data_IF_436756780311
#
_entry.id   IF_436756780311
#
_cell.length_a   1.000
_cell.length_b   1.000
_cell.length_c   1.000
_cell.angle_alpha   90.00
_cell.angle_beta   90.00
_cell.angle_gamma   90.00
#
_symmetry.space_group_name_H-M   'P 1'
#
loop_
_entity.id
_entity.type
_entity.pdbx_description
1 polymer ?
#
# COMPACT_ATOMS: atom_id res chain seq x y z
N UNK A 1 -32.50 -11.20 -8.48
CA UNK A 1 -32.17 -10.04 -8.96
C UNK A 1 -31.66 -8.85 -7.97
N UNK A 2 -29.54 -8.85 -7.97
CA UNK A 2 -29.56 -7.52 -7.08
C UNK A 2 -29.61 -6.47 -7.61
N UNK A 3 -30.27 -5.46 -7.01
CA UNK A 3 -29.83 -4.20 -7.36
C UNK A 3 -28.98 -3.49 -7.40
N UNK A 4 -28.61 -2.36 -8.10
CA UNK A 4 -27.01 -1.75 -8.40
C UNK A 4 -27.86 -0.61 -7.66
N UNK A 5 -26.94 0.33 -7.01
CA UNK A 5 -26.64 1.87 -6.81
C UNK A 5 -26.18 2.85 -6.60
N UNK A 6 -25.93 3.25 -8.07
CA UNK A 6 -25.25 4.57 -8.62
C UNK A 6 -24.35 5.70 -7.19
N UNK A 7 -25.25 5.64 -6.11
CA UNK A 7 -25.08 6.94 -5.47
C UNK A 7 -24.32 6.68 -4.13
N UNK A 8 -23.67 5.29 -4.30
CA UNK A 8 -22.90 5.47 -2.84
C UNK A 8 -21.12 5.33 -3.61
N UNK A 9 -20.74 5.52 -4.49
CA UNK A 9 -19.74 5.76 -5.34
C UNK A 9 -19.06 7.57 -4.88
N UNK A 10 -17.83 7.38 -4.88
CA UNK A 10 -17.71 8.57 -4.96
C UNK A 10 -17.78 10.15 -5.95
N UNK A 11 -17.56 11.03 -6.19
CA UNK A 11 -18.46 12.16 -7.07
C UNK A 11 -17.69 11.51 -8.73
N UNK A 12 -19.06 10.71 -9.01
CA UNK A 12 -18.93 10.20 -10.43
C UNK A 12 -19.59 10.29 -11.32
N UNK A 13 -20.57 12.24 -10.68
CA UNK A 13 -21.66 12.21 -11.18
C UNK A 13 -21.00 13.83 -11.15
N UNK A 14 -20.95 14.78 -12.38
CA UNK A 14 -20.84 16.14 -12.28
C UNK A 14 -21.20 17.39 -11.65
N UNK A 15 -22.02 17.14 -10.34
CA UNK A 15 -22.85 17.95 -9.92
C UNK A 15 -21.94 17.91 -8.48
N UNK A 16 -21.39 18.43 -8.36
CA UNK A 16 -20.27 19.13 -6.70
C UNK A 16 -19.50 19.68 -6.91
N UNK A 17 -19.32 21.33 -7.07
CA UNK A 17 -18.14 21.89 -7.65
C UNK A 17 -17.02 21.86 -6.65
N UNK A 18 -16.25 20.61 -6.48
CA UNK A 18 -15.26 20.84 -5.76
C UNK A 18 -14.21 20.71 -7.02
N UNK A 19 -13.02 21.56 -7.28
CA UNK A 19 -12.11 21.47 -8.11
C UNK A 19 -11.78 20.76 -9.25
N UNK A 20 -11.67 21.28 -10.27
CA UNK A 20 -11.48 21.05 -11.21
C UNK A 20 -10.08 19.78 -11.93
N UNK A 21 -10.12 18.98 -11.27
CA UNK A 21 -8.67 17.97 -11.36
C UNK A 21 -9.42 17.12 -12.42
N UNK A 22 -9.20 17.48 -13.91
CA UNK A 22 -9.17 16.33 -15.05
C UNK A 22 -9.27 14.94 -13.76
N UNK A 23 -10.22 13.98 -14.74
CA UNK A 23 -9.98 12.81 -13.70
C UNK A 23 -8.78 11.89 -14.49
N UNK A 24 -7.95 11.57 -13.23
CA UNK A 24 -6.80 11.05 -13.63
C UNK A 24 -6.93 9.35 -14.21
N UNK A 25 -6.51 9.00 -15.36
CA UNK A 25 -6.36 7.81 -15.52
C UNK A 25 -5.82 6.94 -15.08
N UNK A 26 -5.60 5.82 -14.48
CA UNK A 26 -4.87 5.03 -14.25
C UNK A 26 -3.92 4.20 -15.00
N UNK A 27 -2.82 4.61 -15.02
CA UNK A 27 -2.27 3.68 -16.19
C UNK A 27 -0.83 2.84 -15.47
N UNK A 28 -0.79 1.66 -15.71
CA UNK A 28 0.78 0.93 -15.59
C UNK A 28 1.85 1.46 -16.21
N UNK A 29 2.79 1.93 -15.35
CA UNK A 29 4.31 2.64 -15.97
C UNK A 29 5.58 1.69 -15.70
N UNK A 30 5.74 1.46 -17.08
CA UNK A 30 7.00 0.39 -16.93
C UNK A 30 8.25 0.80 -16.79
N UNK A 31 8.36 1.26 -15.28
CA UNK A 31 9.46 1.34 -14.60
C UNK A 31 10.63 0.28 -13.94
N UNK A 32 11.90 0.61 -14.25
CA UNK A 32 13.16 -0.32 -13.45
C UNK A 32 13.64 0.57 -12.97
N UNK A 33 14.17 -0.07 -11.45
CA UNK A 33 15.17 0.42 -10.79
C UNK A 33 16.66 -0.83 -10.85
N UNK A 34 17.81 0.41 -10.81
CA UNK A 34 18.87 -0.06 -10.66
C UNK A 34 19.29 -0.36 -9.00
N UNK A 35 19.34 -1.58 -8.70
CA UNK A 35 20.10 -1.98 -7.15
C UNK A 35 21.51 -1.82 -6.87
N UNK A 36 21.74 -1.93 -8.19
CA UNK A 36 23.41 -2.31 -7.98
C UNK A 36 24.23 -1.81 -6.96
N UNK A 37 24.08 -0.73 -7.16
CA UNK A 37 24.51 0.19 -5.68
C UNK A 37 23.85 0.44 -4.27
N UNK A 38 23.15 -0.06 -4.28
CA UNK A 38 21.59 0.33 -3.29
C UNK A 38 22.64 -0.29 -1.88
N UNK A 39 23.07 0.35 -0.99
CA UNK A 39 23.25 -0.08 0.27
C UNK A 39 22.41 -0.63 1.12
N UNK A 40 23.01 -1.68 1.83
CA UNK A 40 22.05 -2.17 3.03
C UNK A 40 21.21 -1.33 4.22
N UNK A 41 21.52 -0.38 4.70
CA UNK A 41 21.56 1.18 4.86
C UNK A 41 20.84 2.00 4.33
N UNK A 42 20.42 2.27 3.21
CA UNK A 42 19.89 3.46 2.20
C UNK A 42 19.11 4.73 3.24
N UNK A 43 18.95 4.62 4.01
CA UNK A 43 18.99 5.69 5.20
C UNK A 43 19.91 6.08 5.98
N UNK A 44 21.15 6.60 5.80
CA UNK A 44 22.56 6.37 6.30
C UNK A 44 22.77 6.76 7.58
N UNK A 45 22.89 5.61 8.00
CA UNK A 45 23.44 5.74 9.67
C UNK A 45 22.11 5.39 10.40
N UNK A 46 20.80 5.38 10.04
CA UNK A 46 19.85 4.73 10.70
C UNK A 46 19.13 3.91 10.45
N UNK A 47 19.46 2.50 11.01
CA UNK A 47 19.16 1.31 10.93
C UNK A 47 17.41 1.42 11.30
N UNK A 48 16.70 2.09 11.90
CA UNK A 48 15.14 1.65 12.54
C UNK A 48 14.52 2.47 11.12
N UNK A 49 14.90 3.72 10.77
CA UNK A 49 14.16 4.02 9.45
C UNK A 49 14.18 2.78 8.12
N UNK A 50 15.01 2.82 8.15
CA UNK A 50 15.55 1.79 6.94
C UNK A 50 14.94 -0.02 7.02
N UNK A 51 14.98 0.05 8.03
CA UNK A 51 14.06 -1.45 8.67
C UNK A 51 12.58 -1.34 8.83
N UNK A 52 11.87 -0.01 9.18
CA UNK A 52 10.54 0.21 9.12
C UNK A 52 9.92 0.54 7.88
N UNK A 53 10.91 1.07 6.87
CA UNK A 53 10.86 1.05 5.11
C UNK A 53 10.94 -0.38 4.63
N UNK A 54 11.77 -1.20 5.09
CA UNK A 54 11.91 -2.58 4.21
C UNK A 54 10.83 -3.47 5.07
N UNK A 55 9.93 -3.30 5.78
CA UNK A 55 8.90 -4.05 6.25
C UNK A 55 7.93 -3.96 4.65
N UNK A 56 8.03 -2.84 4.01
CA UNK A 56 7.28 -2.73 2.53
C UNK A 56 7.22 -3.54 1.77
N UNK A 57 8.83 -3.64 1.72
CA UNK A 57 9.13 -4.68 0.81
C UNK A 57 9.21 -6.43 0.94
N UNK A 58 9.00 -6.63 1.90
CA UNK A 58 8.60 -7.57 2.51
C UNK A 58 7.11 -8.46 2.72
N UNK A 59 6.40 -7.19 2.79
CA UNK A 59 4.34 -6.96 2.76
C UNK A 59 3.85 -6.90 1.54
N UNK A 60 4.28 -5.62 0.85
CA UNK A 60 3.60 -5.83 -0.40
C UNK A 60 3.52 -6.38 -1.62
N UNK A 61 5.21 -7.35 -1.94
CA UNK A 61 4.79 -8.31 -3.36
C UNK A 61 3.50 -9.19 -2.84
N UNK A 62 3.47 -10.13 -2.02
CA UNK A 62 2.31 -11.02 -2.05
C UNK A 62 1.08 -10.15 -1.55
N UNK A 63 0.87 -8.91 -0.72
CA UNK A 63 -0.03 -8.44 -0.49
C UNK A 63 -0.94 -7.91 -2.16
N UNK A 64 -0.18 -7.61 -3.10
CA UNK A 64 -0.41 -6.76 -3.94
C UNK A 64 -0.70 -7.69 -5.69
N UNK A 65 -0.18 -8.98 -4.73
CA UNK A 65 -0.09 -10.20 -5.75
C UNK A 65 -2.04 -10.81 -5.53
N UNK A 66 -1.93 -10.66 -4.19
CA UNK A 66 -3.30 -10.90 -3.48
C UNK A 66 -4.31 -10.10 -3.75
N UNK A 67 -4.44 -8.56 -4.84
CA UNK A 67 -5.03 -7.37 -4.60
C UNK A 67 -5.41 -7.45 -6.02
N UNK A 68 -4.73 -7.94 -6.83
CA UNK A 68 -4.48 -8.06 -8.26
C UNK A 68 -5.56 -9.53 -8.62
N UNK A 69 -5.30 -10.70 -7.95
CA UNK A 69 -5.95 -11.99 -7.91
C UNK A 69 -7.72 -11.31 -7.33
N UNK A 70 -7.87 -10.59 -6.34
CA UNK A 70 -8.87 -10.74 -5.95
C UNK A 70 -9.80 -9.11 -6.96
N UNK A 71 -9.14 -8.04 -7.78
CA UNK A 71 -9.71 -7.73 -8.41
C UNK A 71 -10.01 -8.23 -9.85
N UNK A 72 -9.36 -8.80 -9.96
CA UNK A 72 -9.73 -9.45 -11.64
C UNK A 72 -10.86 -10.68 -11.52
N UNK A 73 -11.15 -10.73 -10.32
CA UNK A 73 -12.62 -11.95 -9.84
C UNK A 73 -13.49 -10.66 -9.56
N UNK A 74 -12.91 -9.22 -9.42
CA UNK A 74 -14.43 -8.43 -8.73
C UNK A 74 -14.49 -7.76 -10.49
N UNK A 75 -14.06 -7.94 -11.35
CA UNK A 75 -14.18 -6.65 -12.40
C UNK A 75 -15.58 -6.98 -13.28
N UNK A 76 -15.84 -8.49 -13.38
CA UNK A 76 -16.85 -8.77 -14.08
C UNK A 76 -18.48 -8.17 -13.32
N UNK A 77 -18.29 -7.84 -12.05
CA UNK A 77 -19.57 -7.27 -11.11
C UNK A 77 -19.50 -6.24 -11.46
N UNK A 78 -18.28 -5.61 -11.61
CA UNK A 78 -18.54 -3.84 -12.03
C UNK A 78 -19.47 -2.92 -13.11
N UNK A 79 -20.33 -2.81 -12.63
CA UNK A 79 -21.39 -2.19 -13.69
C UNK A 79 -21.11 -0.34 -14.17
N UNK A 80 -20.19 -0.17 -13.17
CA UNK A 80 -20.11 1.29 -13.60
C UNK A 80 -18.99 1.53 -14.66
N UNK A 81 -18.90 1.90 -15.77
CA UNK A 81 -17.51 2.00 -17.27
C UNK A 81 -16.52 2.24 -16.05
N UNK A 82 -16.78 3.99 -15.21
CA UNK A 82 -15.03 4.23 -15.01
C UNK A 82 -14.53 3.68 -13.94
N UNK A 83 -15.40 2.82 -12.92
CA UNK A 83 -14.45 2.33 -11.71
C UNK A 83 -14.43 0.80 -12.34
N UNK A 84 -14.80 0.54 -13.67
CA UNK A 84 -13.97 -0.49 -14.03
C UNK A 84 -12.56 -0.48 -14.81
N UNK A 85 -12.65 0.72 -15.52
CA UNK A 85 -10.97 1.16 -16.14
C UNK A 85 -10.43 1.53 -14.75
N UNK A 86 -11.25 2.63 -13.71
CA UNK A 86 -10.00 2.39 -12.94
C UNK A 86 -9.47 1.43 -12.21
N UNK A 87 -10.32 0.36 -11.23
CA UNK A 87 -10.02 -1.04 -11.50
C UNK A 87 -9.12 -1.92 -12.22
N UNK A 88 -9.28 -1.92 -13.28
CA UNK A 88 -7.92 -2.16 -14.65
C UNK A 88 -6.60 -1.10 -14.76
N UNK A 89 -6.94 -0.13 -14.24
CA UNK A 89 -5.36 0.85 -14.43
C UNK A 89 -4.71 0.31 -12.84
N UNK A 90 -5.69 0.03 -11.75
CA UNK A 90 -5.03 -0.24 -10.33
C UNK A 90 -4.35 -1.73 -10.37
N UNK A 91 -4.98 -2.34 -11.18
CA UNK A 91 -4.61 -3.79 -11.46
C UNK A 91 -3.20 -3.91 -11.90
N UNK A 92 -2.82 -3.15 -13.03
CA UNK A 92 -1.92 -2.65 -13.68
C UNK A 92 -0.75 -2.23 -12.65
N UNK A 93 -0.90 -1.25 -12.10
CA UNK A 93 0.42 0.00 -11.74
C UNK A 93 0.55 -1.24 -9.87
N UNK A 94 -0.42 -2.21 -9.58
CA UNK A 94 -0.45 -3.38 -8.36
C UNK A 94 0.78 -4.03 -9.05
N UNK A 95 0.90 -4.39 -10.05
CA UNK A 95 1.64 -5.61 -10.65
C UNK A 95 3.12 -5.08 -10.46
N UNK A 96 3.00 -4.12 -11.05
CA UNK A 96 4.31 -2.38 -11.42
C UNK A 96 4.88 -3.01 -9.76
N UNK A 97 4.17 -2.64 -8.95
CA UNK A 97 4.38 -2.54 -7.67
C UNK A 97 5.11 -3.65 -7.16
N UNK A 98 4.51 -4.32 -7.15
CA UNK A 98 4.88 -6.06 -6.54
C UNK A 98 6.25 -6.57 -6.91
N UNK A 99 6.45 -6.37 -8.43
CA UNK A 99 7.94 -6.59 -9.16
C UNK A 99 8.95 -5.71 -8.51
N UNK A 100 8.75 -3.91 -8.33
CA UNK A 100 9.63 -3.23 -7.85
C UNK A 100 9.91 -3.20 -6.41
N UNK A 101 8.91 -4.21 -5.23
CA UNK A 101 9.10 -4.19 -4.38
C UNK A 101 10.43 -5.52 -3.78
N UNK A 102 9.27 -6.43 -5.51
CA UNK A 102 10.57 -7.80 -5.32
C UNK A 102 12.35 -7.62 -5.59
N UNK A 103 12.47 -6.72 -6.56
CA UNK A 103 13.55 -6.39 -6.85
C UNK A 103 14.85 -5.99 -6.06
N UNK A 104 14.12 -4.97 -4.86
CA UNK A 104 14.53 -5.06 -3.62
C UNK A 104 15.17 -6.22 -2.73
N UNK A 105 13.85 -7.13 -2.60
CA UNK A 105 14.25 -8.32 -1.77
C UNK A 105 15.37 -9.43 -2.82
N UNK A 106 15.12 -9.55 -4.00
CA UNK A 106 16.58 -9.99 -4.85
C UNK A 106 17.65 -9.50 -4.63
N UNK A 107 17.76 -8.26 -4.83
CA UNK A 107 18.77 -7.82 -4.38
C UNK A 107 19.93 -7.57 -2.50
N UNK A 108 18.61 -7.91 -1.57
CA UNK A 108 19.13 -8.37 -0.13
C UNK A 108 19.73 -9.90 -0.72
N UNK A 109 18.53 -10.81 -1.05
CA UNK A 109 19.31 -12.62 -1.17
C UNK A 109 20.93 -11.90 -2.29
N UNK A 110 20.59 -11.22 -2.91
CA UNK A 110 22.18 -11.18 -3.76
C UNK A 110 23.21 -10.88 -2.82
N UNK A 111 23.23 -9.91 -2.00
CA UNK A 111 23.75 -9.90 -0.67
C UNK A 111 24.08 -10.79 0.40
N UNK A 112 23.30 -11.77 0.49
CA UNK A 112 23.49 -12.70 1.10
C UNK A 112 22.60 -12.62 2.30
N UNK A 113 21.49 -11.80 2.82
CA UNK A 113 20.36 -11.61 3.42
C UNK A 113 19.51 -12.18 2.82
N UNK A 114 19.19 -13.40 4.13
CA UNK A 114 17.99 -14.16 3.41
C UNK A 114 16.84 -14.07 4.24
N UNK A 115 15.96 -13.33 3.04
CA UNK A 115 14.80 -12.86 3.95
C UNK A 115 12.98 -13.69 3.70
N UNK A 116 13.72 -14.83 3.46
CA UNK A 116 12.55 -15.99 2.99
C UNK A 116 11.50 -16.93 4.11
N UNK A 117 12.40 -16.76 5.22
CA UNK A 117 11.72 -16.88 6.76
C UNK A 117 10.01 -15.91 7.19
N UNK A 118 10.22 -14.74 6.07
CA UNK A 118 9.54 -13.81 6.80
C UNK A 118 8.43 -13.88 5.37
N UNK A 119 9.36 -13.60 4.20
CA UNK A 119 8.15 -13.70 3.24
C UNK A 119 7.07 -14.92 3.04
N UNK A 120 7.69 -15.86 3.69
CA UNK A 120 7.26 -17.19 3.11
C UNK A 120 6.26 -17.18 4.17
N UNK A 121 6.21 -16.43 5.62
CA UNK A 121 4.39 -16.11 6.34
C UNK A 121 3.74 -15.34 5.51
N UNK A 122 4.19 -14.53 5.08
CA UNK A 122 3.37 -13.40 4.02
C UNK A 122 2.84 -13.60 3.14
N UNK A 123 3.49 -14.78 2.34
CA UNK A 123 2.92 -15.42 1.36
C UNK A 123 1.72 -16.43 1.88
N UNK A 124 2.15 -17.06 2.58
CA UNK A 124 1.36 -18.15 3.44
C UNK A 124 -0.31 -17.19 4.12
N UNK A 125 0.03 -15.98 4.42
CA UNK A 125 -1.44 -14.98 5.26
C UNK A 125 -2.16 -14.50 3.95
N UNK A 126 -1.67 -14.27 2.90
CA UNK A 126 -2.38 -13.77 1.63
C UNK A 126 -2.74 -14.81 1.13
N UNK A 127 -2.07 -16.19 0.14
CA UNK A 127 -2.58 -16.68 -0.50
C UNK A 127 -3.05 -18.20 0.37
N UNK A 128 -2.93 -18.48 1.59
CA UNK A 128 -3.82 -19.56 2.12
C UNK A 128 -4.85 -19.03 3.12
N UNK A 129 -4.71 -17.94 3.80
CA UNK A 129 -5.83 -17.50 4.62
C UNK A 129 -6.61 -16.73 4.00
N UNK A 130 -6.39 -15.57 3.35
CA UNK A 130 -7.26 -14.75 2.76
C UNK A 130 -7.26 -14.72 1.39
N UNK A 131 -7.07 -15.77 0.62
CA UNK A 131 -7.08 -16.30 -1.09
C UNK A 131 -8.22 -17.48 -0.76
N UNK A 132 -7.48 -18.11 -0.03
CA UNK A 132 -8.80 -19.50 0.05
C UNK A 132 -9.53 -19.41 0.88
N UNK A 133 -10.89 -19.25 0.36
CA UNK A 133 -11.78 -19.88 1.34
C UNK A 133 -13.21 -20.62 -0.02
N UNK A 134 -13.13 -21.36 0.34
CA UNK A 134 -13.79 -22.74 -0.75
C UNK A 134 -15.55 -22.13 -0.07
N UNK A 135 -16.49 -21.42 -0.20
CA UNK A 135 -17.82 -21.48 -0.27
C UNK A 135 -18.12 -22.34 -1.03
N UNK A 136 -19.14 -23.51 -0.44
CA UNK A 136 -19.26 -24.39 -1.36
C UNK A 136 -20.67 -24.16 -2.50
N UNK A 137 -20.76 -23.11 -2.32
CA UNK A 137 -22.15 -22.33 -3.29
C UNK A 137 -22.08 -20.93 -4.02
N UNK A 138 -22.59 -20.49 -4.59
CA UNK A 138 -21.87 -19.37 -5.32
C UNK A 138 -22.29 -17.92 -3.84
N UNK A 139 -23.32 -18.31 -3.32
CA UNK A 139 -23.25 -17.51 -2.33
C UNK A 139 -22.62 -16.61 -1.39
N UNK A 140 -22.14 -18.16 -1.03
CA UNK A 140 -20.62 -18.53 0.10
C UNK A 140 -19.39 -17.38 -0.52
N UNK A 141 -19.41 -17.88 -2.05
CA UNK A 141 -18.06 -17.53 -2.30
C UNK A 141 -18.58 -15.81 -3.26
N UNK A 142 -19.24 -15.50 -3.39
CA UNK A 142 -19.80 -14.12 -3.47
C UNK A 142 -19.87 -13.28 -1.88
N UNK A 143 -19.98 -13.96 -1.00
CA UNK A 143 -20.34 -13.45 0.36
C UNK A 143 -18.64 -12.80 0.78
N UNK A 144 -17.71 -14.18 0.18
CA UNK A 144 -16.20 -14.14 0.94
C UNK A 144 -15.56 -13.13 0.10
N UNK A 145 -15.80 -12.99 -1.35
CA UNK A 145 -15.30 -11.96 -1.91
C UNK A 145 -15.37 -10.86 -1.52
N UNK A 146 -16.65 -10.15 -0.89
CA UNK A 146 -16.89 -8.90 -0.32
C UNK A 146 -16.10 -8.32 0.98
N UNK A 147 -15.52 -9.46 1.63
CA UNK A 147 -14.76 -9.87 2.63
C UNK A 147 -13.45 -9.52 2.10
N UNK A 148 -12.90 -10.05 1.83
CA UNK A 148 -11.64 -10.04 0.56
C UNK A 148 -11.17 -8.58 -0.19
N UNK A 149 -12.17 -7.52 -0.59
CA UNK A 149 -12.90 -6.29 -1.27
C UNK A 149 -12.78 -5.47 -0.14
N UNK A 150 -13.18 -5.80 1.45
CA UNK A 150 -13.12 -4.75 2.44
C UNK A 150 -11.38 -5.09 2.84
N UNK A 151 -11.24 -6.43 2.93
CA UNK A 151 -9.67 -6.02 3.54
C UNK A 151 -9.14 -5.43 2.80
N UNK A 152 -8.70 -5.41 1.27
CA UNK A 152 -8.04 -4.66 0.72
C UNK A 152 -7.96 -3.42 0.74
N UNK A 153 -9.70 -2.99 0.35
CA UNK A 153 -10.17 -1.54 0.89
C UNK A 153 -9.30 -0.89 2.23
N UNK A 154 -9.51 -1.79 3.52
CA UNK A 154 -8.74 -1.45 4.96
C UNK A 154 -7.40 -1.29 4.40
N UNK A 155 -6.62 -2.19 3.86
CA UNK A 155 -5.29 -2.46 3.51
C UNK A 155 -4.67 -1.09 2.74
N UNK A 156 -5.25 -0.87 1.78
CA UNK A 156 -4.86 0.72 0.85
C UNK A 156 -5.17 1.89 1.37
N UNK A 157 -6.43 2.08 2.95
CA UNK A 157 -6.12 3.17 3.02
C UNK A 157 -5.19 3.42 4.19
N UNK A 158 -4.06 2.32 4.40
CA UNK A 158 -3.04 2.71 4.87
C UNK A 158 -1.77 2.66 4.11
N UNK A 159 -1.90 1.69 2.92
CA UNK A 159 -0.86 2.50 1.84
C UNK A 159 -0.93 3.30 1.41
N UNK A 160 -2.04 4.58 1.07
CA UNK A 160 -2.43 5.42 0.58
C UNK A 160 -1.92 6.59 1.84
N UNK A 161 -1.90 6.82 2.95
CA UNK A 161 -0.94 7.10 4.13
C UNK A 161 0.14 7.29 4.14
N UNK A 162 0.85 5.92 3.97
CA UNK A 162 2.25 6.01 3.59
C UNK A 162 2.57 6.36 2.93
N UNK A 163 1.84 6.32 1.41
CA UNK A 163 2.40 7.72 0.09
C UNK A 163 2.68 8.54 0.70
N UNK A 164 1.46 8.97 0.79
CA UNK A 164 1.39 10.68 1.39
C UNK A 164 2.22 10.98 2.23
N UNK A 165 2.27 10.10 3.66
CA UNK A 165 3.93 10.54 4.04
C UNK A 165 5.08 10.42 3.79
N UNK A 166 5.54 9.58 2.38
CA UNK A 166 6.61 9.38 1.58
C UNK A 166 6.97 10.75 1.07
N UNK A 167 6.09 10.97 0.27
CA UNK A 167 6.19 12.51 -0.49
C UNK A 167 6.40 13.38 0.13
N UNK A 168 6.09 13.72 1.37
CA UNK A 168 5.90 14.94 2.40
C UNK A 168 7.25 14.72 3.70
N UNK A 169 7.67 13.68 3.20
CA UNK A 169 9.31 13.49 4.42
C UNK A 169 10.69 14.22 3.60
N UNK A 170 10.33 15.29 3.52
CA UNK A 170 11.82 15.99 3.05
C UNK A 170 13.34 15.42 4.52
N UNK A 171 12.69 15.45 5.07
CA UNK A 171 13.61 15.07 5.83
C UNK A 171 14.67 14.10 5.96
N UNK A 172 13.91 12.78 4.84
CA UNK A 172 14.68 11.53 4.21
C UNK A 172 15.85 12.50 3.09
N UNK A 173 15.39 13.61 2.58
CA UNK A 173 16.64 13.63 1.58
C UNK A 173 17.57 14.44 2.30
N UNK A 174 17.28 15.13 3.41
CA UNK A 174 18.26 15.97 4.27
C UNK A 174 19.33 15.09 5.13
N UNK A 175 18.64 13.52 5.23
CA UNK A 175 19.25 12.74 5.77
C UNK A 175 20.60 12.06 4.85
N UNK A 176 20.15 12.24 3.75
CA UNK A 176 21.17 11.95 2.17
C UNK A 176 20.58 10.21 2.07
N UNK A 177 19.18 10.20 2.26
CA UNK A 177 19.06 8.80 1.89
C UNK A 177 18.94 8.31 0.07
N UNK A 178 19.30 7.12 0.14
CA UNK A 178 19.69 6.50 -1.39
C UNK A 178 18.73 7.14 -2.15
N UNK A 179 18.76 7.49 -3.68
CA UNK A 179 18.11 8.17 -4.49
C UNK A 179 17.39 7.75 -5.07
N UNK A 180 17.54 5.99 -5.54
CA UNK A 180 16.81 5.54 -6.14
C UNK A 180 16.35 4.65 -5.35
N UNK A 181 16.20 4.64 -4.04
CA UNK A 181 15.26 3.82 -3.19
C UNK A 181 14.26 4.68 -2.59
N UNK A 182 14.79 5.86 -2.38
CA UNK A 182 13.38 6.89 -2.39
C UNK A 182 12.69 7.52 -3.51
N UNK A 183 13.58 7.66 -4.91
CA UNK A 183 12.18 7.37 -6.06
C UNK A 183 11.45 6.38 -5.82
N UNK A 184 12.03 5.02 -5.74
CA UNK A 184 11.12 3.91 -5.83
C UNK A 184 10.04 4.05 -4.78
N UNK A 185 10.22 4.61 -3.49
CA UNK A 185 9.49 4.42 -2.68
C UNK A 185 8.36 5.81 -2.69
N UNK A 186 8.94 6.48 -3.49
CA UNK A 186 7.98 7.98 -3.68
C UNK A 186 7.00 7.69 -5.09
N UNK A 187 7.48 6.91 -5.99
CA UNK A 187 6.76 6.55 -7.07
C UNK A 187 6.07 6.13 -6.92
N UNK A 188 6.11 4.48 -6.15
CA UNK A 188 4.89 3.77 -5.57
C UNK A 188 4.15 4.77 -4.70
N UNK A 189 4.46 5.55 -3.79
CA UNK A 189 3.46 6.51 -3.04
C UNK A 189 2.66 7.51 -3.69
N UNK A 190 3.26 7.82 -4.84
CA UNK A 190 2.25 8.57 -5.55
C UNK A 190 0.97 8.09 -6.06
N UNK A 191 1.52 7.00 -6.82
CA UNK A 191 0.42 5.67 -7.36
C UNK A 191 -0.62 5.38 -6.59
N UNK A 192 -0.43 4.80 -4.67
CA UNK A 192 -0.98 4.58 -4.29
C UNK A 192 -2.02 6.12 -3.48
N UNK A 193 -1.64 7.42 -3.91
CA UNK A 193 -2.22 8.48 -3.47
C UNK A 193 -3.29 8.24 -4.72
N UNK A 194 -2.79 8.14 -6.23
CA UNK A 194 -3.82 8.13 -7.08
C UNK A 194 -4.67 7.51 -7.16
N UNK A 195 -4.84 6.18 -6.29
CA UNK A 195 -5.83 5.36 -6.23
C UNK A 195 -6.28 4.86 -5.23
N UNK A 196 -5.76 5.80 -4.15
CA UNK A 196 -6.81 5.55 -2.94
C UNK A 196 -7.69 5.61 -2.64
N UNK A 197 -8.80 5.40 -3.48
CA UNK A 197 -10.56 5.56 -4.17
C UNK A 197 -10.84 4.19 -4.54
N UNK A 198 -9.90 3.43 -5.05
CA UNK A 198 -10.59 2.97 -5.81
C UNK A 198 -11.07 1.73 -5.34
N UNK A 199 -10.08 0.89 -4.44
CA UNK A 199 -10.46 -0.31 -3.38
C UNK A 199 -11.64 -0.11 -2.59
N UNK A 200 -11.94 0.95 -1.90
CA UNK A 200 -12.98 1.91 -1.46
C UNK A 200 -14.34 1.58 -2.09
N UNK A 201 -14.54 2.46 -3.30
CA UNK A 201 -15.54 2.61 -4.43
C UNK A 201 -15.73 1.05 -4.61
N UNK A 202 -15.05 0.58 -5.10
CA UNK A 202 -15.35 -0.79 -5.62
C UNK A 202 -16.05 -1.82 -4.54
N UNK A 203 -15.67 -1.47 -3.04
CA UNK A 203 -16.32 -2.46 -1.67
C UNK A 203 -17.95 -1.88 -1.64
N UNK A 204 -17.93 -0.42 -1.83
CA UNK A 204 -19.23 0.63 -2.03
C UNK A 204 -20.12 -0.15 -3.33
N UNK A 205 -19.36 -0.37 -4.09
CA UNK A 205 -20.62 -0.43 -5.46
C UNK A 205 -21.06 -2.00 -5.17
N UNK A 206 -20.20 -2.70 -5.04
CA UNK A 206 -20.44 -4.34 -4.38
C UNK A 206 -21.38 -4.04 -3.40
N UNK A 207 -21.73 -2.86 -2.66
CA UNK A 207 -22.65 -3.34 -1.55
C UNK A 207 -21.91 -4.10 -0.65
N UNK A 208 -20.65 -4.06 0.30
CA UNK A 208 -20.48 -4.78 0.91
C UNK A 208 -20.66 -4.62 2.43
N UNK A 209 -21.39 -3.26 2.47
CA UNK A 209 -21.83 -2.53 3.84
C UNK A 209 -20.96 -2.05 4.97
N UNK A 210 -21.67 -0.88 5.58
CA UNK A 210 -20.47 -0.92 6.34
C UNK A 210 -20.29 -1.61 7.53
N UNK A 211 -20.75 -2.28 8.03
CA UNK A 211 -20.20 -2.95 9.31
C UNK A 211 -19.07 -4.28 8.53
N UNK A 212 -19.29 -4.58 7.09
CA UNK A 212 -18.14 -5.19 7.46
C UNK A 212 -16.64 -4.37 6.85
N UNK A 213 -16.99 -2.88 6.08
CA UNK A 213 -15.90 -2.41 6.58
C UNK A 213 -15.44 -1.95 7.30
N UNK A 214 -15.90 -1.82 8.94
CA UNK A 214 -15.67 -1.43 10.57
C UNK A 214 -14.95 -2.77 10.37
N UNK A 215 -15.89 -4.42 10.38
CA UNK A 215 -15.10 -5.24 10.85
C UNK A 215 -13.76 -5.42 10.06
N UNK A 216 -13.54 -5.24 8.80
CA UNK A 216 -12.42 -5.21 8.04
C UNK A 216 -11.46 -4.53 8.10
N UNK A 217 -11.68 -3.26 9.05
CA UNK A 217 -10.81 -2.29 9.46
C UNK A 217 -10.34 -2.68 10.95
N UNK A 218 -11.31 -3.44 11.91
CA UNK A 218 -10.87 -3.91 13.14
C UNK A 218 -10.10 -5.05 12.92
N UNK A 219 -10.10 -5.86 11.88
CA UNK A 219 -8.91 -7.26 12.02
C UNK A 219 -7.78 -7.00 11.29
N UNK A 220 -8.02 -5.98 10.56
CA UNK A 220 -6.19 -5.37 9.53
C UNK A 220 -5.80 -4.81 10.38
N UNK A 221 -5.98 -3.86 10.53
CA UNK A 221 -5.13 -2.98 11.91
C UNK A 221 -4.35 -3.58 12.82
N UNK A 222 -4.91 -4.67 14.14
CA UNK A 222 -3.47 -4.99 14.50
C UNK A 222 -2.66 -5.93 14.06
N UNK A 223 -3.29 -6.66 12.73
CA UNK A 223 -2.47 -7.73 11.89
C UNK A 223 -1.42 -6.51 11.56
N UNK A 224 -1.85 -5.37 10.39
CA UNK A 224 -0.71 -4.99 10.67
C UNK A 224 0.51 -4.48 11.11
N UNK A 225 -0.01 -4.00 12.08
CA UNK A 225 0.61 -3.45 13.55
C UNK A 225 1.52 -4.69 14.01
N UNK A 226 0.77 -5.92 14.19
CA UNK A 226 1.60 -6.68 14.42
C UNK A 226 2.75 -7.21 13.94
N UNK A 227 2.29 -7.45 11.86
CA UNK A 227 3.29 -7.94 10.93
C UNK A 227 4.50 -6.93 10.94
N UNK A 228 3.98 -5.18 11.10
CA UNK A 228 5.02 -4.37 11.09
C UNK A 228 6.32 -4.87 12.31
N UNK A 229 5.80 -4.76 13.59
CA UNK A 229 6.58 -4.60 15.18
C UNK A 229 7.36 -6.46 14.34
N UNK A 230 6.89 -7.30 13.97
CA UNK A 230 7.83 -8.19 13.69
C UNK A 230 8.96 -7.79 12.57
N UNK A 231 8.05 -7.71 12.19
CA UNK A 231 8.66 -7.26 9.95
C UNK A 231 10.29 -6.22 10.61
N UNK A 232 10.20 -5.13 11.41
CA UNK A 232 11.03 -4.65 11.80
C UNK A 232 12.01 -5.45 12.90
N UNK A 233 11.62 -6.09 13.37
CA UNK A 233 12.35 -7.34 14.38
C UNK A 233 13.08 -8.66 13.59
N UNK A 234 12.49 -8.98 12.49
CA UNK A 234 13.37 -9.80 11.72
C UNK A 234 14.08 -8.95 10.88
N UNK A 235 14.08 -7.89 10.28
CA UNK A 235 15.72 -7.45 9.46
C UNK A 235 16.26 -6.72 10.43
N UNK A 236 16.35 -7.20 12.16
CA UNK A 236 17.02 -6.55 13.13
C UNK A 236 17.84 -7.66 13.29
N UNK A 237 17.60 -8.73 12.74
CA UNK A 237 17.99 -10.12 13.43
C UNK A 237 18.93 -10.85 12.16
N UNK A 238 18.86 -10.23 10.34
CA UNK A 238 19.45 -10.55 9.62
C UNK A 238 20.45 -9.37 9.15
N UNK A 239 20.28 -8.51 9.76
CA UNK A 239 21.17 -7.36 9.23
C UNK A 239 22.54 -7.64 10.03
N UNK A 240 23.60 -7.48 8.85
CA UNK A 240 25.01 -7.88 8.48
C UNK A 240 25.86 -6.46 8.97
N UNK A 241 25.03 -5.47 9.35
CA UNK A 241 25.71 -4.32 9.68
C UNK A 241 25.31 -4.02 11.04
N UNK A 242 24.96 -4.85 11.83
CA UNK A 242 24.27 -4.51 13.66
C UNK A 242 24.81 -5.58 14.47
N UNK A 243 24.91 -5.11 15.31
CA UNK A 243 26.08 -6.30 16.55
C UNK A 243 24.60 -7.83 16.80
N UNK A 244 24.99 -8.68 16.76
CA UNK A 244 24.46 -9.97 17.24
C UNK A 244 23.49 -9.74 18.53
N UNK A 245 22.28 -9.97 17.93
CA UNK A 245 21.11 -9.84 19.35
C UNK A 245 20.86 -8.20 19.49
N UNK A 246 21.34 -7.24 18.54
CA UNK A 246 20.36 -5.78 18.59
C UNK A 246 18.94 -5.76 18.37
N UNK A 247 18.68 -5.22 19.27
CA UNK A 247 17.10 -4.86 19.17
C UNK A 247 16.41 -3.93 18.54
N UNK A 248 15.21 -3.53 18.18
CA UNK A 248 14.65 -2.36 17.98
C UNK A 248 13.97 -1.75 19.12
N UNK A 249 14.01 -0.33 19.34
CA UNK A 249 13.67 -0.15 20.77
C UNK A 249 12.21 0.89 20.51
N UNK A 250 11.75 1.41 21.33
CA UNK A 250 10.68 2.17 21.07
C UNK A 250 11.01 3.36 21.02
N UNK A 251 11.84 3.74 21.73
CA UNK A 251 12.56 5.15 22.14
C UNK A 251 12.87 5.82 20.64
N UNK A 252 13.68 4.78 19.66
CA UNK A 252 14.32 5.46 18.51
C UNK A 252 13.18 5.33 17.48
N UNK A 253 12.19 4.09 17.88
CA UNK A 253 10.81 4.89 16.95
C UNK A 253 10.42 5.88 17.24
N UNK A 254 10.05 6.17 18.53
CA UNK A 254 9.72 7.71 18.87
C UNK A 254 10.59 9.13 18.41
N UNK A 255 11.55 8.65 18.36
CA UNK A 255 12.96 9.43 18.05
C UNK A 255 13.09 9.99 16.28
N UNK A 256 12.90 8.72 15.64
CA UNK A 256 12.90 8.93 14.06
C UNK A 256 11.30 9.18 13.69
N UNK A 257 10.19 8.97 14.33
CA UNK A 257 9.21 9.69 13.96
C UNK A 257 9.24 11.27 14.28
N UNK A 258 9.83 11.87 15.59
CA UNK A 258 9.86 13.41 16.23
C UNK A 258 10.96 14.41 14.57
N UNK A 259 11.42 13.28 14.03
CA UNK A 259 12.66 13.27 13.00
C UNK A 259 12.03 13.47 11.55
N UNK A 260 11.12 13.06 11.49
CA UNK A 260 10.40 12.56 10.24
C UNK A 260 10.66 11.42 9.19
N UNK A 261 11.80 10.65 10.20
CA UNK A 261 12.12 9.82 9.37
C UNK A 261 11.18 8.73 9.09
N UNK A 262 10.49 8.64 9.74
CA UNK A 262 9.07 7.42 9.98
C UNK A 262 8.47 7.94 10.23
N UNK A 263 6.90 7.40 9.81
CA UNK A 263 5.32 7.95 9.88
C UNK A 263 5.21 8.22 12.00
N UNK A 264 4.31 9.15 11.75
CA UNK A 264 4.30 9.35 13.29
C UNK A 264 2.93 8.55 14.05
N UNK A 265 3.03 8.08 15.36
CA UNK A 265 2.22 7.58 15.14
C UNK A 265 0.61 7.75 16.00
N UNK A 266 0.62 9.28 16.26
CA UNK A 266 -0.34 10.09 16.22
C UNK A 266 -0.74 10.23 14.68
N UNK A 267 -0.11 10.26 13.38
CA UNK A 267 -0.66 10.15 12.51
C UNK A 267 -1.53 9.03 12.26
N UNK A 268 -0.79 7.63 12.64
CA UNK A 268 -1.42 6.45 12.34
C UNK A 268 -2.37 6.33 12.68
N UNK A 269 -2.79 6.97 14.49
CA UNK A 269 -3.75 6.80 15.25
C UNK A 269 -5.28 7.78 14.42
N UNK A 270 -4.84 8.59 14.09
CA UNK A 270 -5.93 9.74 13.80
C UNK A 270 -6.40 8.81 12.09
N UNK A 271 -5.66 8.73 11.28
CA UNK A 271 -6.31 8.14 10.07
C UNK A 271 -6.58 6.62 10.32
N UNK A 272 -6.64 6.04 11.32
CA UNK A 272 -7.17 4.90 11.86
C UNK A 272 -8.94 5.19 12.14
N UNK A 273 -8.94 5.92 12.69
CA UNK A 273 -10.11 6.79 13.58
C UNK A 273 -11.17 7.51 12.54
N UNK A 274 -10.20 8.05 11.36
CA UNK A 274 -11.15 9.08 10.33
C UNK A 274 -11.61 7.53 9.21
N UNK A 275 -11.02 6.61 8.95
CA UNK A 275 -11.65 4.99 8.49
C UNK A 275 -13.24 4.63 9.49
N UNK A 276 -13.41 4.86 10.48
CA UNK A 276 -14.90 4.68 11.09
C UNK A 276 -15.91 6.01 11.47
N UNK A 277 -15.59 6.81 10.28
CA UNK A 277 -16.38 8.15 10.36
C UNK A 277 -17.76 7.16 9.42
N UNK A 278 -18.81 7.62 9.52
CA UNK A 278 -20.33 6.96 8.43
C UNK A 278 -20.12 7.89 7.22
N UNK A 279 -19.47 8.84 6.92
CA UNK A 279 -18.79 10.04 5.76
C UNK A 279 -17.85 10.14 5.42
N UNK A 280 -17.03 9.08 5.67
CA UNK A 280 -15.43 8.61 5.43
C UNK A 280 -15.57 8.10 3.89
N UNK A 281 -14.70 9.18 3.13
CA UNK A 281 -13.95 8.92 1.27
C UNK A 281 -12.80 8.74 1.54
N UNK A 282 -11.82 8.10 1.04
CA UNK A 282 -10.32 8.21 0.98
C UNK A 282 -10.40 9.15 0.26
N UNK A 283 -11.38 9.64 -1.37
CA UNK A 283 -10.38 10.87 -1.71
C UNK A 283 -10.65 12.27 -0.92
N UNK A 284 -11.15 12.33 0.12
CA UNK A 284 -10.75 13.29 1.20
C UNK A 284 -9.17 13.61 2.25
N UNK A 285 -8.42 12.39 1.79
CA UNK A 285 -7.30 12.32 2.18
C UNK A 285 -6.56 13.16 1.24
N UNK A 286 -5.59 14.32 1.60
CA UNK A 286 -5.03 15.31 0.54
C UNK A 286 -3.80 14.31 -0.75
N UNK A 287 -2.91 15.65 -0.70
CA UNK A 287 -2.09 14.68 -1.67
C UNK A 287 -1.70 14.39 -3.18
N UNK A 288 -2.96 14.47 -3.76
CA UNK A 288 -2.64 14.15 -5.24
C UNK A 288 -2.45 15.01 -6.57
N UNK A 289 -1.97 16.34 -5.79
CA UNK A 289 -1.33 17.69 -6.61
C UNK A 289 0.07 17.09 -6.80
N UNK A 290 0.37 16.66 -5.27
CA UNK A 290 2.12 16.39 -5.14
C UNK A 290 2.10 14.81 -5.40
N UNK A 291 1.26 13.84 -5.75
CA UNK A 291 1.27 12.73 -6.43
C UNK A 291 1.46 13.39 -7.78
N UNK A 292 0.78 13.59 -8.23
CA UNK A 292 1.13 14.17 -9.80
C UNK A 292 2.57 14.80 -10.18
N UNK A 293 2.68 15.98 -8.99
CA UNK A 293 4.04 16.54 -9.56
C UNK A 293 5.15 15.42 -9.25
N UNK A 294 5.18 14.80 -8.35
CA UNK A 294 6.23 13.88 -8.77
C UNK A 294 6.35 12.72 -9.61
N UNK A 295 5.13 12.37 -9.75
CA UNK A 295 5.45 11.36 -11.31
C UNK A 295 5.84 12.00 -12.07
N UNK A 296 5.44 13.23 -12.15
CA UNK A 296 6.27 14.09 -13.78
C UNK A 296 7.72 14.13 -13.11
N UNK A 297 7.95 14.05 -12.16
CA UNK A 297 9.95 14.51 -12.34
C UNK A 297 10.69 13.30 -11.76
N UNK A 298 9.72 12.04 -11.32
CA UNK A 298 10.27 10.36 -11.03
C UNK A 298 11.17 10.05 -12.56
N UNK A 299 12.45 10.13 -12.59
CA UNK A 299 13.43 9.63 -13.08
C UNK A 299 12.81 8.43 -13.68
N UNK A 300 12.33 7.41 -12.24
CA UNK A 300 11.74 5.83 -13.33
C UNK A 300 10.47 6.11 -14.31
N UNK A 301 9.78 6.54 -13.67
CA UNK A 301 7.89 6.86 -13.93
C UNK A 301 8.58 8.11 -15.20
N UNK A 302 9.53 8.82 -15.74
CA UNK A 302 9.98 9.33 -16.71
C UNK A 302 10.77 8.23 -18.13
N UNK A 303 11.53 7.57 -17.60
CA UNK A 303 11.78 6.80 -18.24
C UNK A 303 11.09 5.53 -19.09
N UNK A 304 9.75 5.65 -18.78
CA UNK A 304 8.46 4.90 -19.12
C UNK A 304 7.86 4.90 -20.11
N UNK A 305 8.10 6.27 -20.93
CA UNK A 305 7.55 6.85 -21.93
C UNK A 305 7.82 6.88 -23.19
#
# INVERSE_FOLDING_TARGET
MFTVDNRAVGPHSGESGAADHERLVLEARDVEFDWANLPFHYVPNEPLPTHVLNVLHLLLPAGEEFFVEVFKKTLPLIKDDQLRLDVQGFIGQEAMHSQAHSGVLAHFEAQGVDVTPYTDQIRWLFGKLLAEKPGRNPRQRHRWLLEQVSFIAAIEHYTAVLGEWILNSPQLDVVGTDPVMLDMLRWHGAEEVEHKAVAFDTMKHLRAGYWRQVRAQLAVTPVMLLLWIRGVRFMYTVDPLLAPGTKPRWRDYVRSARRGLTPGPWRLIRVVGDYYKPGFHPSQLGGLERAVDYLAVSPAARASH
#
